data_IF_765633763919
#
_entry.id   IF_765633763919
#
_cell.length_a   1.000
_cell.length_b   1.000
_cell.length_c   1.000
_cell.angle_alpha   90.00
_cell.angle_beta   90.00
_cell.angle_gamma   90.00
#
_symmetry.space_group_name_H-M   'P 1'
#
loop_
_entity.id
_entity.type
_entity.pdbx_description
1 polymer ?
#
# COMPACT_ATOMS: atom_id res chain seq x y z
N UNK A 1 -24.11 7.97 -11.23
CA UNK A 1 -23.33 6.82 -10.91
C UNK A 1 -22.60 6.96 -9.54
N UNK A 2 -22.01 7.71 -9.11
CA UNK A 2 -21.63 8.67 -7.85
C UNK A 2 -22.41 7.73 -6.26
N UNK A 3 -23.94 8.16 -6.46
CA UNK A 3 -24.86 7.83 -5.61
C UNK A 3 -25.38 6.24 -5.61
N UNK A 4 -25.21 5.57 -6.56
CA UNK A 4 -25.10 3.94 -6.91
C UNK A 4 -24.53 3.71 -6.27
N UNK A 5 -22.94 4.05 -6.39
CA UNK A 5 -21.66 3.45 -6.20
C UNK A 5 -21.53 3.59 -4.28
N UNK A 6 -21.98 5.15 -3.98
CA UNK A 6 -22.36 4.83 -2.51
C UNK A 6 -23.27 3.51 -2.09
N UNK A 7 -24.32 3.81 -2.41
CA UNK A 7 -25.07 2.72 -1.82
C UNK A 7 -24.99 1.33 -1.67
N UNK A 8 -24.37 1.02 -3.15
CA UNK A 8 -23.80 -0.29 -3.43
C UNK A 8 -22.75 -0.71 -2.34
N UNK A 9 -21.88 0.32 -2.14
CA UNK A 9 -20.57 0.32 -1.05
C UNK A 9 -20.94 -0.37 0.01
N UNK A 10 -22.27 0.77 0.56
CA UNK A 10 -22.89 0.72 1.52
C UNK A 10 -23.19 -0.79 2.37
N UNK A 11 -24.08 -1.47 1.15
CA UNK A 11 -24.60 -2.84 1.09
C UNK A 11 -23.56 -4.22 1.52
N UNK A 12 -22.53 -4.36 0.37
CA UNK A 12 -21.39 -4.96 0.86
C UNK A 12 -20.79 -4.73 1.57
N UNK A 13 -20.30 -3.96 2.94
CA UNK A 13 -19.99 -3.83 3.68
C UNK A 13 -20.99 -4.69 4.96
N UNK A 14 -21.66 -4.33 5.08
CA UNK A 14 -22.96 -4.76 5.82
C UNK A 14 -22.88 -6.78 6.07
N UNK A 15 -22.57 -6.91 4.33
CA UNK A 15 -22.18 -8.77 4.43
C UNK A 15 -20.49 -8.96 4.06
N UNK A 16 -19.86 -7.65 4.81
CA UNK A 16 -18.09 -7.67 4.57
C UNK A 16 -17.49 -6.94 5.26
N UNK A 17 -17.24 -7.55 6.66
CA UNK A 17 -16.96 -6.44 7.81
C UNK A 17 -15.75 -5.85 7.78
N UNK A 18 -14.66 -6.87 6.64
CA UNK A 18 -13.61 -6.75 6.45
C UNK A 18 -13.16 -5.45 5.30
N UNK A 19 -14.29 -5.02 4.86
CA UNK A 19 -13.79 -4.52 4.12
C UNK A 19 -14.85 -2.61 4.35
N UNK A 20 -13.63 -2.06 4.31
CA UNK A 20 -13.58 -0.37 4.50
C UNK A 20 -13.59 0.22 3.50
N UNK A 21 -14.45 1.72 4.14
CA UNK A 21 -14.68 2.55 2.75
C UNK A 21 -14.86 4.36 3.45
N UNK A 22 -14.26 4.99 2.70
CA UNK A 22 -14.40 6.50 2.96
C UNK A 22 -14.48 7.14 1.79
N UNK A 23 -14.92 8.18 1.65
CA UNK A 23 -15.17 9.44 0.42
C UNK A 23 -14.19 9.84 0.42
N UNK A 24 -13.79 10.24 -1.04
CA UNK A 24 -12.69 10.58 -1.67
C UNK A 24 -13.35 11.61 -2.99
N UNK A 25 -12.27 12.85 -2.99
CA UNK A 25 -12.45 13.35 -4.72
C UNK A 25 -11.21 13.39 -5.11
N UNK A 26 -11.25 13.67 -6.49
CA UNK A 26 -9.52 13.37 -7.14
C UNK A 26 -9.65 14.05 -8.55
N UNK A 27 -8.96 15.45 -8.59
CA UNK A 27 -9.16 16.06 -9.47
C UNK A 27 -9.09 15.57 -11.03
N UNK A 28 -8.68 14.53 -11.39
CA UNK A 28 -8.62 13.30 -12.78
C UNK A 28 -10.34 13.03 -12.80
N UNK A 29 -10.56 12.45 -11.92
CA UNK A 29 -11.60 11.06 -11.85
C UNK A 29 -13.03 11.80 -10.97
N UNK A 30 -12.92 12.88 -10.34
CA UNK A 30 -14.25 13.65 -9.52
C UNK A 30 -14.24 13.08 -8.10
N UNK A 31 -15.46 12.55 -7.58
CA UNK A 31 -15.87 12.24 -7.06
C UNK A 31 -15.38 10.05 -6.41
N UNK A 32 -14.92 9.98 -6.04
CA UNK A 32 -15.18 8.49 -5.47
C UNK A 32 -14.65 7.88 -4.13
N UNK A 33 -14.22 6.77 -4.06
CA UNK A 33 -13.91 5.93 -2.43
C UNK A 33 -12.70 5.87 -2.47
N UNK A 34 -11.86 6.01 -1.19
CA UNK A 34 -11.18 5.26 -1.04
C UNK A 34 -11.34 3.68 -0.41
N UNK A 35 -11.03 2.83 -0.69
CA UNK A 35 -11.35 1.39 -0.37
C UNK A 35 -10.41 0.59 0.46
N UNK A 36 -10.14 -0.04 1.77
CA UNK A 36 -9.48 -0.87 2.18
C UNK A 36 -9.87 -1.95 1.86
N UNK A 37 -9.23 -3.54 1.78
CA UNK A 37 -9.18 -4.62 1.04
C UNK A 37 -7.95 -5.47 1.86
N UNK A 38 -8.23 -6.88 2.15
CA UNK A 38 -7.32 -7.65 2.67
C UNK A 38 -6.49 -8.10 2.26
N UNK A 39 -6.42 -7.34 0.45
CA UNK A 39 -5.23 -7.94 -0.50
C UNK A 39 -6.05 -7.69 -1.56
N UNK A 40 -5.11 -7.95 -3.09
CA UNK A 40 -5.10 -7.58 -4.26
C UNK A 40 -6.43 -9.06 -4.71
N UNK A 41 -6.91 -9.95 -4.17
CA UNK A 41 -8.07 -11.18 -4.46
C UNK A 41 -9.25 -10.18 -3.51
N UNK A 42 -9.09 -9.68 -2.19
CA UNK A 42 -10.67 -9.52 -1.81
C UNK A 42 -10.67 -8.12 -2.70
N UNK A 43 -10.05 -7.55 -3.13
CA UNK A 43 -10.07 -6.01 -4.36
C UNK A 43 -10.88 -6.88 -5.59
N UNK A 44 -10.50 -7.82 -6.38
CA UNK A 44 -11.00 -8.32 -7.01
C UNK A 44 -12.23 -9.03 -7.23
N UNK A 45 -12.74 -9.47 -5.90
CA UNK A 45 -13.63 -10.24 -5.30
C UNK A 45 -14.92 -9.02 -5.63
N UNK A 46 -14.79 -8.16 -4.38
CA UNK A 46 -15.35 -6.92 -3.95
C UNK A 46 -15.61 -5.82 -5.38
N UNK A 47 -14.89 -5.56 -6.17
CA UNK A 47 -14.81 -5.11 -7.71
C UNK A 47 -15.79 -5.87 -8.58
N UNK A 48 -15.79 -7.21 -8.41
CA UNK A 48 -17.25 -8.57 -9.42
C UNK A 48 -18.25 -8.27 -8.67
N UNK A 49 -18.52 -8.30 -7.39
CA UNK A 49 -19.73 -8.12 -7.04
C UNK A 49 -20.31 -6.86 -7.44
N UNK A 50 -19.28 -5.53 -6.96
CA UNK A 50 -20.11 -4.52 -7.70
C UNK A 50 -20.60 -4.13 -9.08
N UNK A 51 -19.44 -4.64 -9.70
CA UNK A 51 -20.00 -5.00 -11.54
C UNK A 51 -21.36 -6.07 -11.66
N UNK A 52 -21.44 -6.77 -11.04
CA UNK A 52 -22.46 -7.93 -11.30
C UNK A 52 -23.53 -7.37 -10.94
N UNK A 53 -23.34 -7.43 -9.79
CA UNK A 53 -24.31 -7.44 -8.77
C UNK A 53 -25.25 -6.01 -8.72
N UNK A 54 -24.35 -5.38 -9.14
CA UNK A 54 -25.47 -3.78 -8.46
C UNK A 54 -25.10 -2.85 -10.34
N UNK A 55 -24.57 -3.76 -11.21
CA UNK A 55 -24.35 -3.29 -12.53
C UNK A 55 -23.81 -1.89 -12.90
N UNK A 56 -22.32 -1.56 -12.15
CA UNK A 56 -21.95 -0.41 -12.14
C UNK A 56 -20.92 -0.67 -13.20
N UNK A 57 -20.56 0.63 -13.97
CA UNK A 57 -18.84 0.52 -14.27
C UNK A 57 -17.83 1.18 -13.35
N UNK A 58 -17.33 0.71 -13.50
CA UNK A 58 -16.23 0.97 -11.87
C UNK A 58 -14.79 1.40 -13.16
N UNK A 59 -14.10 2.52 -12.46
CA UNK A 59 -12.92 2.71 -12.38
C UNK A 59 -12.09 3.02 -11.23
N UNK A 60 -11.34 1.75 -11.54
CA UNK A 60 -9.78 1.46 -10.28
C UNK A 60 -8.67 2.01 -10.58
N UNK A 61 -7.98 2.67 -9.04
CA UNK A 61 -6.41 3.17 -9.17
C UNK A 61 -5.97 2.26 -8.13
N UNK A 62 -4.51 2.18 -8.46
CA UNK A 62 -3.44 1.50 -7.59
C UNK A 62 -3.31 2.30 -5.95
N UNK A 63 -3.33 1.90 -5.58
CA UNK A 63 -2.52 2.92 -3.95
C UNK A 63 -1.52 3.25 -4.38
N UNK A 64 -1.65 4.59 -3.72
CA UNK A 64 -0.39 5.13 -3.89
C UNK A 64 0.03 5.41 -2.53
N UNK A 65 1.60 6.44 -2.26
CA UNK A 65 2.10 6.70 -1.31
C UNK A 65 2.73 7.81 -1.08
N UNK A 66 3.03 8.58 0.24
CA UNK A 66 2.68 10.06 0.05
C UNK A 66 4.26 10.71 -0.03
N UNK A 67 4.79 11.08 -0.80
CA UNK A 67 6.23 11.61 -0.65
C UNK A 67 6.33 12.88 -0.50
N UNK A 68 7.53 13.42 0.49
CA UNK A 68 7.55 14.41 1.28
C UNK A 68 8.91 15.15 0.39
N UNK A 69 8.73 16.03 0.14
CA UNK A 69 9.23 16.81 -1.49
C UNK A 69 9.79 18.18 -0.37
N UNK A 70 11.65 18.53 -0.16
CA UNK A 70 11.63 19.75 -0.02
C UNK A 70 11.90 20.62 -1.19
N UNK A 71 11.48 21.61 -1.85
CA UNK A 71 11.77 22.48 -2.41
C UNK A 71 12.31 23.52 -2.24
N UNK A 72 13.21 23.52 -3.41
CA UNK A 72 14.29 24.79 -3.19
C UNK A 72 13.90 26.52 -3.35
N UNK A 73 14.70 26.86 -3.03
CA UNK A 73 14.19 28.58 -2.91
C UNK A 73 14.39 28.98 -4.50
N UNK A 74 13.36 29.80 -5.31
CA UNK A 74 13.14 30.22 -6.11
C UNK A 74 13.28 31.97 -6.25
N UNK A 75 13.10 32.75 -8.01
CA UNK A 75 13.37 33.87 -7.20
C UNK A 75 11.69 34.31 -6.70
N UNK A 76 10.71 33.74 -7.30
CA UNK A 76 9.54 33.76 -7.03
C UNK A 76 8.87 33.37 -5.51
N UNK A 77 9.72 32.19 -4.88
CA UNK A 77 9.60 31.84 -3.96
C UNK A 77 10.07 31.39 -3.19
N UNK A 78 9.98 31.30 -2.12
CA UNK A 78 10.83 30.34 -0.88
C UNK A 78 10.88 29.04 -1.12
N UNK A 79 12.49 28.52 -0.24
CA UNK A 79 12.16 27.00 0.14
C UNK A 79 11.26 26.53 0.91
N UNK A 80 10.14 25.57 0.79
CA UNK A 80 9.42 25.24 1.55
C UNK A 80 9.14 23.30 0.82
N UNK A 81 8.63 22.84 2.26
CA UNK A 81 8.30 21.13 2.01
C UNK A 81 7.17 21.15 1.54
N UNK A 82 6.33 20.37 0.53
CA UNK A 82 5.40 19.83 0.66
C UNK A 82 5.26 18.02 0.49
N UNK A 83 3.83 17.86 0.69
CA UNK A 83 3.10 16.26 0.51
C UNK A 83 2.73 15.89 -0.86
N UNK A 84 3.55 15.10 -1.32
CA UNK A 84 2.98 14.94 -2.50
C UNK A 84 2.30 13.34 -2.55
N UNK A 85 0.90 13.30 -2.95
CA UNK A 85 -0.21 12.58 -2.83
C UNK A 85 -0.64 12.28 -4.36
N UNK A 86 -0.45 12.92 -5.37
CA UNK A 86 -0.80 12.54 -6.58
C UNK A 86 1.04 12.51 -7.82
N UNK A 87 1.18 11.52 -8.56
CA UNK A 87 2.28 11.96 -8.76
C UNK A 87 2.77 12.72 -10.21
N UNK A 88 1.20 13.15 -10.73
CA UNK A 88 1.08 14.30 -11.82
C UNK A 88 0.92 15.57 -10.69
N UNK A 89 1.14 16.18 -9.78
CA UNK A 89 1.71 17.54 -9.32
C UNK A 89 3.33 17.12 -8.80
N UNK A 90 3.80 16.22 -9.58
CA UNK A 90 5.09 16.42 -9.10
C UNK A 90 6.14 17.47 -9.83
N UNK A 91 6.76 18.42 -8.98
CA UNK A 91 7.36 19.93 -9.05
C UNK A 91 8.26 19.59 -9.95
N UNK A 92 8.59 20.67 -10.42
CA UNK A 92 9.53 20.80 -11.70
C UNK A 92 10.89 20.15 -11.25
N UNK A 93 12.31 19.02 -11.67
CA UNK A 93 13.32 18.31 -11.21
C UNK A 93 14.27 19.69 -10.75
N UNK A 94 14.29 20.94 -11.82
CA UNK A 94 15.00 21.96 -11.23
C UNK A 94 14.63 22.34 -9.84
N UNK A 95 13.51 22.17 -9.14
CA UNK A 95 13.50 23.21 -8.25
C UNK A 95 13.21 21.77 -6.70
N UNK A 96 13.06 20.37 -7.28
CA UNK A 96 13.11 19.52 -6.03
C UNK A 96 14.44 19.31 -5.56
N UNK A 97 15.16 19.68 -4.31
CA UNK A 97 15.87 19.60 -3.37
C UNK A 97 16.05 17.65 -2.59
N UNK A 98 15.49 17.23 -1.87
CA UNK A 98 15.11 16.45 -1.00
C UNK A 98 14.43 15.72 -1.31
N UNK A 99 13.59 14.28 -1.59
CA UNK A 99 12.73 13.58 -2.01
C UNK A 99 12.83 12.76 -0.78
N UNK A 100 11.67 12.42 -0.01
CA UNK A 100 11.78 11.61 1.19
C UNK A 100 10.31 10.84 0.97
N UNK A 101 10.79 9.36 0.96
CA UNK A 101 9.47 8.23 0.93
C UNK A 101 9.27 7.44 2.48
N UNK A 102 8.12 7.52 2.83
CA UNK A 102 7.92 6.73 4.12
C UNK A 102 8.74 5.32 3.80
N UNK A 103 8.44 4.37 4.79
CA UNK A 103 9.35 3.71 5.48
C UNK A 103 8.72 2.66 6.69
N UNK A 104 8.87 1.29 6.35
CA UNK A 104 7.91 0.61 7.72
C UNK A 104 9.02 -0.24 8.80
N UNK A 105 8.84 -0.62 9.68
CA UNK A 105 9.12 -1.39 10.36
C UNK A 105 8.49 -2.86 10.17
N UNK A 106 9.39 -3.69 9.51
CA UNK A 106 8.37 -5.01 9.34
C UNK A 106 8.75 -6.37 10.05
N UNK A 107 8.16 -7.07 10.41
CA UNK A 107 8.07 -8.78 11.14
C UNK A 107 7.89 -9.47 10.30
N UNK A 108 8.17 -10.34 10.24
CA UNK A 108 8.08 -11.58 9.55
C UNK A 108 7.96 -13.01 10.29
N UNK A 109 7.30 -13.75 10.56
CA UNK A 109 7.23 -15.01 10.91
C UNK A 109 7.02 -15.84 9.78
N UNK A 110 7.98 -17.08 10.16
CA UNK A 110 8.13 -18.34 9.22
C UNK A 110 8.54 -19.20 9.27
N UNK A 111 7.84 -20.25 8.87
CA UNK A 111 9.34 -21.76 9.07
C UNK A 111 10.18 -21.28 8.66
N UNK A 112 10.86 -22.40 9.04
CA UNK A 112 12.24 -21.82 8.80
C UNK A 112 13.22 -22.31 7.15
N UNK A 113 12.37 -23.50 6.98
CA UNK A 113 12.33 -23.76 5.52
C UNK A 113 11.95 -22.54 3.92
N UNK A 114 11.16 -21.44 4.56
CA UNK A 114 10.94 -20.91 3.43
C UNK A 114 11.73 -19.22 3.75
N UNK A 115 12.49 -19.16 4.67
CA UNK A 115 13.64 -18.07 5.39
C UNK A 115 14.31 -17.99 4.33
N UNK A 116 15.04 -18.66 3.37
CA UNK A 116 16.19 -18.41 2.35
C UNK A 116 14.94 -17.48 1.14
N UNK A 117 13.73 -17.94 1.01
CA UNK A 117 12.82 -17.60 0.06
C UNK A 117 12.69 -15.72 0.54
N UNK A 118 11.80 -16.22 1.69
CA UNK A 118 11.62 -14.61 2.33
C UNK A 118 13.03 -13.46 2.52
N UNK A 119 13.91 -13.51 2.84
CA UNK A 119 15.29 -12.87 2.66
C UNK A 119 15.43 -12.27 0.73
N UNK A 120 15.44 -13.27 0.33
CA UNK A 120 15.50 -12.86 -1.12
C UNK A 120 14.53 -11.60 -1.18
N UNK A 121 12.99 -12.00 -1.02
CA UNK A 121 12.25 -11.63 -1.39
C UNK A 121 12.12 -10.26 -0.93
N UNK A 122 12.39 -9.87 0.10
CA UNK A 122 12.90 -8.44 1.16
C UNK A 122 14.23 -7.42 0.82
N UNK A 123 15.05 -8.49 0.08
CA UNK A 123 16.65 -7.86 -0.67
C UNK A 123 15.71 -7.03 -1.61
N UNK A 124 15.12 -7.55 -2.79
CA UNK A 124 14.27 -7.48 -4.12
C UNK A 124 13.73 -6.05 -4.12
N UNK A 125 13.11 -6.11 -2.92
CA UNK A 125 12.33 -4.96 -2.40
C UNK A 125 12.99 -3.87 -1.36
N UNK A 126 14.26 -3.97 -1.98
CA UNK A 126 15.30 -2.63 -0.98
C UNK A 126 14.87 -2.85 0.60
N UNK A 127 14.68 -3.97 0.99
CA UNK A 127 14.76 -4.12 2.84
C UNK A 127 15.96 -4.05 3.18
N UNK A 128 16.08 -3.32 4.40
CA UNK A 128 17.10 -3.98 4.94
C UNK A 128 17.17 -4.28 6.60
N UNK A 129 17.60 -5.69 6.13
CA UNK A 129 17.61 -6.42 7.66
C UNK A 129 17.92 -6.14 9.02
N UNK A 130 17.20 -6.08 10.06
CA UNK A 130 17.58 -5.42 11.19
C UNK A 130 17.09 -6.20 12.54
N UNK A 131 17.07 -7.68 12.36
CA UNK A 131 17.16 -8.92 13.22
C UNK A 131 17.03 -9.96 12.58
N UNK A 132 17.34 -10.90 13.38
CA UNK A 132 16.76 -12.39 12.52
C UNK A 132 16.86 -13.10 14.39
N UNK A 133 15.68 -13.96 14.21
CA UNK A 133 15.49 -14.68 16.03
C UNK A 133 14.77 -15.93 15.14
N UNK A 134 15.26 -16.98 16.42
CA UNK A 134 14.62 -18.12 16.36
C UNK A 134 13.85 -18.39 17.57
N UNK A 135 12.35 -18.70 17.31
CA UNK A 135 11.33 -19.06 18.34
C UNK A 135 10.43 -19.99 17.91
N UNK A 136 10.76 -21.21 18.81
CA UNK A 136 9.52 -22.37 18.61
C UNK A 136 9.97 -22.93 17.21
N UNK A 137 10.97 -23.35 16.71
CA UNK A 137 11.05 -23.66 15.24
C UNK A 137 10.67 -22.88 14.18
N UNK A 138 10.47 -21.38 14.38
CA UNK A 138 10.12 -20.54 13.53
C UNK A 138 11.17 -19.50 13.83
N UNK A 139 11.52 -18.91 11.99
CA UNK A 139 12.32 -17.66 11.86
C UNK A 139 11.09 -16.33 12.17
N UNK A 140 11.76 -15.41 12.75
CA UNK A 140 11.09 -14.40 13.57
C UNK A 140 12.59 -13.26 12.85
N UNK A 141 12.01 -12.68 11.34
CA UNK A 141 12.82 -11.95 10.30
C UNK A 141 12.76 -10.03 10.68
N UNK A 142 13.04 -9.33 10.86
CA UNK A 142 12.97 -7.99 10.75
C UNK A 142 13.37 -7.06 10.16
N UNK A 143 13.02 -6.44 9.07
CA UNK A 143 13.19 -5.77 8.14
C UNK A 143 12.37 -4.17 8.09
N UNK A 144 13.50 -3.27 7.71
CA UNK A 144 13.09 -2.22 7.05
C UNK A 144 12.98 -2.03 5.73
N UNK A 145 11.12 -1.83 5.21
CA UNK A 145 10.80 -1.71 4.10
C UNK A 145 10.35 -0.20 3.48
N UNK A 146 10.85 0.33 2.26
CA UNK A 146 10.11 1.29 1.37
C UNK A 146 8.38 0.90 1.69
N UNK A 147 7.35 1.99 1.98
CA UNK A 147 6.03 1.86 2.26
C UNK A 147 5.70 1.38 0.73
N UNK A 148 6.15 2.02 -0.44
CA UNK A 148 5.85 1.84 -1.46
C UNK A 148 6.28 0.26 -2.47
N UNK A 149 7.38 -0.11 -2.23
CA UNK A 149 7.97 -1.60 -2.51
C UNK A 149 6.69 -2.71 -1.32
N UNK A 150 5.75 -2.52 -0.70
CA UNK A 150 5.13 -3.43 0.06
C UNK A 150 3.54 -3.14 -0.12
N UNK A 151 2.49 -2.19 -0.84
CA UNK A 151 1.68 -1.57 -0.93
C UNK A 151 0.70 -2.22 -1.56
N UNK A 152 1.71 -2.90 -2.91
CA UNK A 152 1.12 -3.27 -3.97
C UNK A 152 1.02 -5.08 -3.61
N UNK A 153 1.82 -6.10 -4.32
CA UNK A 153 1.73 -7.08 -3.84
C UNK A 153 2.47 -7.98 -3.38
N UNK A 154 3.48 -7.36 -2.44
CA UNK A 154 4.07 -7.98 -1.71
C UNK A 154 3.58 -8.77 -0.21
N UNK A 155 2.34 -8.73 0.53
CA UNK A 155 2.06 -9.40 1.29
C UNK A 155 1.50 -11.15 0.34
N UNK A 156 0.87 -11.40 -0.65
CA UNK A 156 0.40 -11.96 -1.42
C UNK A 156 1.98 -12.86 -1.94
N UNK A 157 2.77 -12.13 -2.18
CA UNK A 157 4.09 -12.82 -2.63
C UNK A 157 4.66 -13.46 -1.40
N UNK A 158 4.67 -12.79 -0.58
CA UNK A 158 5.31 -13.45 0.81
C UNK A 158 4.04 -14.80 1.16
N UNK A 159 3.22 -14.93 0.80
CA UNK A 159 1.84 -15.74 1.32
C UNK A 159 2.44 -16.38 0.32
N UNK A 160 2.64 -16.41 -0.70
CA UNK A 160 2.79 -17.54 -2.42
C UNK A 160 3.83 -18.32 -1.85
N UNK A 161 4.84 -17.59 -1.71
CA UNK A 161 6.60 -18.46 -1.51
C UNK A 161 6.68 -19.25 -0.15
N UNK A 162 5.82 -18.85 1.03
CA UNK A 162 5.61 -19.20 1.91
C UNK A 162 4.83 -20.53 2.47
N UNK A 163 3.80 -20.82 1.17
CA UNK A 163 2.70 -21.22 0.68
C UNK A 163 1.37 -21.43 2.16
N UNK A 164 1.83 -20.14 2.46
CA UNK A 164 0.33 -19.68 3.46
C UNK A 164 1.33 -19.59 5.17
N UNK A 165 1.88 -20.16 4.96
CA UNK A 165 2.56 -20.10 6.05
C UNK A 165 3.34 -18.99 7.05
N UNK A 166 3.85 -18.14 6.12
CA UNK A 166 4.43 -17.21 6.72
C UNK A 166 3.26 -15.49 7.14
N UNK A 167 3.72 -15.11 8.42
CA UNK A 167 2.89 -14.02 8.78
C UNK A 167 3.27 -12.91 8.68
N UNK A 168 3.15 -11.77 8.74
CA UNK A 168 3.28 -10.21 8.64
C UNK A 168 2.97 -8.66 9.00
N UNK A 169 3.71 -8.46 9.88
CA UNK A 169 3.24 -7.63 10.85
C UNK A 169 4.05 -5.90 10.67
N UNK A 170 3.44 -4.68 10.47
CA UNK A 170 4.41 -3.85 10.24
C UNK A 170 3.99 -2.84 10.92
N UNK A 171 5.08 -1.45 10.84
CA UNK A 171 4.82 -0.13 11.78
C UNK A 171 5.25 0.83 10.73
N UNK A 172 4.81 1.94 10.70
CA UNK A 172 5.36 3.07 10.03
C UNK A 172 6.35 3.81 10.84
N UNK A 173 7.95 4.16 10.67
CA UNK A 173 9.00 4.42 10.98
C UNK A 173 9.48 5.90 10.42
N UNK A 174 8.92 5.93 9.84
CA UNK A 174 9.19 7.24 8.64
C UNK A 174 8.95 7.77 6.82
#
# INVERSE_FOLDING_TARGET
>A
DFEKLRESISKLRLNDASFSFEMESSAALGFGFRCGFLGLLHLEIIQERLSREYDLDLITTAPSVVYRIQLRKSKTEDAREIMLHNPADYPDPSRTGQIDEPWISATIYTPDEYLGSILKLCQDRRGIQTGLTYVGGRAQVQYELPLNEVVFDFYDRLKSISRGYASFDYEQIG
#
